data_IF_327990870526
#
_entry.id   IF_327990870526
#
_cell.length_a   1.000
_cell.length_b   1.000
_cell.length_c   1.000
_cell.angle_alpha   90.00
_cell.angle_beta   90.00
_cell.angle_gamma   90.00
#
_symmetry.space_group_name_H-M   'P 1'
#
loop_
_entity.id
_entity.type
_entity.pdbx_description
1 polymer ?
#
# COMPACT_ATOMS: atom_id res chain seq x y z
N UNK A 1 -5.98 13.43 15.30
CA UNK A 1 -6.10 12.70 14.06
C UNK A 1 -6.95 13.40 12.99
N UNK A 2 -7.27 13.66 11.90
CA UNK A 2 -7.76 14.63 11.41
C UNK A 2 -8.82 13.04 10.58
N UNK A 3 -8.32 11.67 10.79
CA UNK A 3 -9.38 10.50 9.39
C UNK A 3 -10.09 10.21 10.35
N UNK A 4 -10.28 10.56 12.25
CA UNK A 4 -11.40 10.10 12.80
C UNK A 4 -12.65 11.34 12.48
N UNK A 5 -12.78 12.11 11.40
CA UNK A 5 -13.68 12.56 11.29
C UNK A 5 -14.33 12.20 9.99
N UNK A 6 -14.06 10.79 9.38
CA UNK A 6 -14.23 10.86 8.02
C UNK A 6 -14.64 9.38 8.21
N UNK A 7 -14.98 8.65 8.98
CA UNK A 7 -15.69 7.63 8.81
C UNK A 7 -16.69 7.25 8.13
N UNK A 8 -17.49 8.39 7.37
CA UNK A 8 -17.93 7.21 6.15
C UNK A 8 -17.35 7.30 4.94
N UNK A 9 -16.48 7.50 4.65
CA UNK A 9 -15.50 7.85 3.76
C UNK A 9 -14.31 6.61 3.73
N UNK A 10 -13.69 6.37 4.95
CA UNK A 10 -13.30 5.06 5.40
C UNK A 10 -14.10 3.71 5.02
N UNK A 11 -15.40 3.58 4.77
CA UNK A 11 -16.32 2.72 4.30
C UNK A 11 -16.05 2.00 3.18
N UNK A 12 -15.60 3.04 2.50
CA UNK A 12 -15.75 2.75 0.83
C UNK A 12 -14.17 2.62 0.20
N UNK A 13 -13.67 2.97 1.47
CA UNK A 13 -12.45 3.29 0.63
C UNK A 13 -11.10 2.12 1.09
N UNK A 14 -10.47 1.85 -0.79
CA UNK A 14 -9.83 0.56 -1.00
C UNK A 14 -8.30 1.06 -0.63
N UNK A 15 -7.78 2.00 -0.90
CA UNK A 15 -6.13 2.23 -0.17
C UNK A 15 -6.28 3.61 0.72
N UNK A 16 -5.60 3.80 1.12
CA UNK A 16 -5.05 4.75 2.32
C UNK A 16 -4.07 5.38 1.67
N UNK A 17 -3.26 6.42 1.11
CA UNK A 17 -1.96 6.90 1.59
C UNK A 17 -1.94 8.08 2.52
N UNK A 18 -1.03 7.92 3.61
CA UNK A 18 -0.58 8.98 4.66
C UNK A 18 0.37 8.83 5.06
N UNK A 19 0.67 10.34 5.24
CA UNK A 19 1.94 10.27 6.05
C UNK A 19 2.08 10.07 7.44
N UNK A 20 3.24 9.82 8.03
CA UNK A 20 2.98 8.95 9.57
C UNK A 20 4.38 8.95 10.11
N UNK A 21 4.52 9.82 11.52
CA UNK A 21 5.85 9.94 12.51
C UNK A 21 5.87 8.86 13.00
N UNK A 22 7.19 8.72 13.59
CA UNK A 22 7.80 7.46 14.34
C UNK A 22 8.22 8.55 15.26
N UNK A 23 8.34 9.59 15.33
CA UNK A 23 8.45 10.25 16.36
C UNK A 23 7.94 11.57 16.79
N UNK A 24 7.80 12.17 17.81
CA UNK A 24 6.54 13.07 18.34
C UNK A 24 7.45 14.06 17.80
N UNK A 25 7.32 14.96 16.98
CA UNK A 25 7.85 16.13 16.24
C UNK A 25 7.29 17.06 16.90
N UNK A 26 6.07 16.99 17.26
CA UNK A 26 5.17 18.15 17.23
C UNK A 26 4.01 17.61 18.26
N UNK A 27 3.16 18.87 19.18
CA UNK A 27 2.62 18.89 20.43
C UNK A 27 1.19 18.05 20.00
N UNK A 28 0.97 17.12 20.79
CA UNK A 28 -0.44 16.24 20.52
C UNK A 28 -0.48 15.59 19.03
N UNK A 29 0.65 15.55 18.04
CA UNK A 29 0.30 14.60 16.97
C UNK A 29 0.22 12.88 16.96
N UNK A 30 -1.02 12.32 16.46
CA UNK A 30 -0.36 11.05 16.47
C UNK A 30 0.69 10.43 16.13
N UNK A 31 1.37 9.48 16.19
CA UNK A 31 2.33 8.30 15.59
C UNK A 31 1.72 7.27 14.77
N UNK A 32 2.76 6.87 13.99
CA UNK A 32 2.70 5.72 13.28
C UNK A 32 1.62 4.40 14.14
N UNK A 33 1.66 4.42 15.05
CA UNK A 33 1.08 3.36 16.29
C UNK A 33 -0.25 3.53 16.26
N UNK A 34 -0.12 4.90 16.38
CA UNK A 34 -2.25 5.48 16.81
C UNK A 34 -2.89 5.17 15.70
N UNK A 35 -2.12 5.81 14.31
CA UNK A 35 -2.74 6.01 12.83
C UNK A 35 -2.84 4.62 12.55
N UNK A 36 -1.63 3.13 12.14
CA UNK A 36 -2.30 1.91 12.26
C UNK A 36 -3.27 1.23 13.29
N UNK A 37 -3.44 1.10 14.54
CA UNK A 37 -4.27 0.71 15.35
C UNK A 37 -5.74 1.13 14.90
N UNK A 38 -5.83 2.42 14.46
CA UNK A 38 -6.78 3.06 14.07
C UNK A 38 -7.42 2.41 12.53
N UNK A 39 -6.31 2.06 11.76
CA UNK A 39 -7.30 1.59 10.73
C UNK A 39 -7.27 0.39 10.52
N UNK A 40 -5.89 -0.44 11.27
CA UNK A 40 -6.34 -1.55 11.76
C UNK A 40 -8.03 -2.27 12.42
N UNK A 41 -8.54 -1.60 12.95
CA UNK A 41 -9.97 -1.56 13.78
C UNK A 41 -10.84 -1.39 12.85
N UNK A 42 -10.45 -0.73 11.60
CA UNK A 42 -11.31 -0.45 10.28
C UNK A 42 -11.58 -1.68 9.27
N UNK A 43 -10.36 -2.44 9.54
CA UNK A 43 -10.01 -3.23 7.89
C UNK A 43 -8.74 -3.41 7.04
N UNK A 44 -8.36 -2.15 7.42
CA UNK A 44 -7.28 -2.47 7.05
C UNK A 44 -6.00 -2.42 7.62
N UNK A 45 -5.27 -3.36 6.26
CA UNK A 45 -3.31 -3.94 6.87
C UNK A 45 -2.53 -2.66 5.85
N UNK A 46 -1.29 -2.42 6.92
CA UNK A 46 -0.20 -1.63 6.17
C UNK A 46 0.74 -2.75 5.24
N UNK A 47 0.40 -2.13 4.15
CA UNK A 47 1.12 -2.90 2.84
C UNK A 47 2.56 -2.53 2.67
N UNK A 48 3.07 -1.18 2.55
CA UNK A 48 3.94 -0.74 2.45
C UNK A 48 4.31 0.74 2.90
N UNK A 49 5.66 1.07 3.43
CA UNK A 49 6.04 2.57 3.33
C UNK A 49 6.74 3.13 2.01
N UNK A 50 6.62 4.09 1.70
CA UNK A 50 7.08 4.52 0.34
C UNK A 50 7.24 6.29 -0.08
N UNK A 51 7.93 7.17 0.10
CA UNK A 51 9.13 6.57 0.75
C UNK A 51 9.71 6.57 2.15
N UNK A 52 10.49 6.43 2.41
CA UNK A 52 10.69 6.06 4.28
C UNK A 52 11.92 7.57 4.46
N UNK A 53 11.99 8.50 5.53
CA UNK A 53 12.98 8.96 6.03
C UNK A 53 13.72 9.41 7.08
N UNK A 54 14.88 9.35 6.95
CA UNK A 54 15.79 8.63 7.89
C UNK A 54 16.43 9.84 8.33
N UNK A 55 17.33 10.40 9.85
CA UNK A 55 18.20 10.95 10.09
C UNK A 55 19.21 10.44 10.72
N UNK A 56 20.56 11.27 10.98
CA UNK A 56 21.63 11.05 11.98
C UNK A 56 21.00 10.95 13.63
N UNK A 57 20.93 10.74 14.73
CA UNK A 57 21.00 11.20 15.95
C UNK A 57 22.26 11.95 16.22
N UNK A 58 22.04 12.80 16.89
CA UNK A 58 22.84 13.72 17.83
C UNK A 58 23.55 12.94 18.35
N UNK A 59 25.03 13.20 18.71
CA UNK A 59 25.49 14.36 18.39
C UNK A 59 26.32 13.89 16.79
N UNK A 60 26.02 12.82 16.38
CA UNK A 60 26.79 12.35 15.32
C UNK A 60 26.41 13.26 14.08
N UNK A 61 27.50 13.55 13.20
CA UNK A 61 27.35 14.14 12.38
C UNK A 61 28.07 13.68 10.82
N UNK A 62 27.07 13.20 9.83
CA UNK A 62 27.99 12.59 8.48
C UNK A 62 27.95 13.79 6.93
N UNK A 63 29.00 13.85 6.70
CA UNK A 63 29.68 14.64 5.63
C UNK A 63 28.86 15.77 6.12
N UNK A 64 29.26 16.38 6.84
CA UNK A 64 28.68 17.64 7.57
C UNK A 64 27.64 18.18 7.46
N UNK A 65 26.47 17.15 7.38
CA UNK A 65 24.79 17.32 7.41
C UNK A 65 24.51 16.71 8.45
N UNK A 66 24.11 17.68 9.57
CA UNK A 66 23.33 16.88 10.69
C UNK A 66 22.33 15.98 10.83
N UNK A 67 21.28 16.70 8.78
CA UNK A 67 19.90 15.99 8.80
C UNK A 67 20.09 15.26 7.71
N UNK A 68 21.78 14.10 7.52
CA UNK A 68 21.84 12.94 6.49
C UNK A 68 21.00 11.74 7.11
N UNK A 69 20.82 11.26 6.00
CA UNK A 69 19.53 10.23 6.43
C UNK A 69 20.87 8.50 7.08
N UNK A 70 20.07 8.20 8.27
CA UNK A 70 21.37 7.06 8.48
C UNK A 70 20.39 6.40 9.06
N UNK A 71 20.36 6.24 10.52
CA UNK A 71 19.46 4.87 10.99
C UNK A 71 17.85 5.37 11.40
N UNK A 72 17.68 6.69 12.24
CA UNK A 72 16.51 6.98 12.49
C UNK A 72 15.67 7.45 12.00
N UNK A 73 14.79 6.44 11.57
CA UNK A 73 13.12 6.41 11.37
C UNK A 73 12.56 8.23 11.73
N UNK A 74 12.31 8.85 10.76
CA UNK A 74 11.61 10.35 11.42
C UNK A 74 9.95 10.00 11.10
N UNK A 75 9.90 10.00 9.89
CA UNK A 75 8.47 9.69 9.06
C UNK A 75 8.80 9.18 7.80
N UNK A 76 7.21 8.37 7.08
CA UNK A 76 7.13 7.97 5.95
C UNK A 76 5.93 8.09 5.31
N UNK A 77 5.45 7.80 4.20
CA UNK A 77 4.72 7.71 3.63
C UNK A 77 3.97 6.55 3.59
N UNK A 78 2.72 6.37 4.76
CA UNK A 78 2.32 5.18 4.86
C UNK A 78 1.24 4.37 3.76
N UNK A 79 0.98 3.38 2.94
CA UNK A 79 0.36 3.23 2.23
C UNK A 79 -0.61 1.72 3.17
N UNK A 80 -1.79 2.11 3.22
CA UNK A 80 -2.80 0.89 3.86
C UNK A 80 -3.63 0.48 3.01
N UNK A 81 -3.84 -0.87 2.91
CA UNK A 81 -5.05 -1.47 2.01
C UNK A 81 -5.86 -1.99 2.61
N UNK A 82 -7.24 -1.94 2.20
CA UNK A 82 -8.41 -3.06 2.65
C UNK A 82 -7.80 -4.69 2.52
N UNK A 83 -8.37 -4.94 4.24
CA UNK A 83 -7.63 -6.32 4.05
C UNK A 83 -7.84 -7.44 2.95
N UNK A 84 -6.83 -7.39 2.22
CA UNK A 84 -7.23 -8.62 1.21
C UNK A 84 -6.96 -10.15 1.58
N UNK A 85 -6.83 -10.47 2.20
CA UNK A 85 -6.42 -11.97 3.15
C UNK A 85 -7.89 -12.36 3.32
N UNK A 86 -9.05 -11.85 3.20
CA UNK A 86 -10.33 -12.06 3.63
C UNK A 86 -11.27 -11.36 2.54
N UNK A 87 -11.16 -12.02 0.66
CA UNK A 87 -11.58 -11.61 -0.24
C UNK A 87 -13.38 -11.61 0.13
N UNK A 88 -13.46 -12.96 0.32
CA UNK A 88 -15.28 -12.89 0.68
C UNK A 88 -16.01 -11.34 1.24
N UNK A 89 -15.02 -10.98 1.95
CA UNK A 89 -15.97 -9.82 2.38
C UNK A 89 -16.02 -8.37 1.43
N UNK A 90 -15.22 -8.66 0.42
CA UNK A 90 -15.03 -7.65 -1.13
C UNK A 90 -15.92 -7.93 -1.89
N UNK A 91 -16.66 -7.27 -2.80
CA UNK A 91 -16.89 -7.61 -4.06
C UNK A 91 -15.39 -7.48 -5.32
N UNK A 92 -16.12 -8.54 -6.13
CA UNK A 92 -15.11 -8.42 -7.23
C UNK A 92 -14.30 -7.10 -7.86
N UNK A 93 -15.32 -6.21 -7.91
CA UNK A 93 -14.75 -4.86 -8.40
C UNK A 93 -14.08 -4.09 -7.46
N UNK A 94 -13.97 -3.93 -6.22
CA UNK A 94 -13.59 -3.31 -5.24
C UNK A 94 -11.88 -4.32 -5.53
N UNK A 95 -12.03 -5.68 -5.53
CA UNK A 95 -10.43 -6.23 -5.64
C UNK A 95 -9.66 -5.83 -6.91
N UNK A 96 -10.71 -5.84 -7.85
CA UNK A 96 -10.07 -5.50 -9.31
C UNK A 96 -9.32 -4.05 -9.04
N UNK A 97 -10.50 -3.28 -8.58
CA UNK A 97 -10.15 -1.28 -8.49
C UNK A 97 -8.87 -1.50 -7.80
N UNK A 98 -8.87 -2.23 -6.45
CA UNK A 98 -7.73 -1.93 -5.61
C UNK A 98 -6.25 -2.81 -6.01
N UNK A 99 -6.37 -3.88 -7.25
CA UNK A 99 -5.54 -4.54 -7.73
C UNK A 99 -5.02 -3.43 -9.00
N UNK A 100 -5.68 -2.59 -9.77
CA UNK A 100 -5.42 -1.80 -10.80
C UNK A 100 -4.65 -0.67 -10.20
N UNK A 101 -4.88 -0.23 -8.47
CA UNK A 101 -4.31 1.40 -7.99
C UNK A 101 -2.75 0.81 -7.62
N UNK A 102 -2.97 -0.49 -6.95
CA UNK A 102 -1.86 -1.39 -6.32
C UNK A 102 -0.39 -1.25 -7.41
N UNK A 103 -1.11 -1.81 -8.60
CA UNK A 103 -0.27 -1.81 -9.58
C UNK A 103 -0.21 -0.26 -10.41
N UNK A 104 -0.48 0.37 -10.59
CA UNK A 104 -0.56 1.88 -11.55
C UNK A 104 0.12 2.57 -11.06
N UNK A 105 -0.34 2.79 -9.69
CA UNK A 105 0.36 4.11 -8.95
C UNK A 105 1.19 3.92 -8.25
N UNK A 106 1.07 2.54 -7.35
CA UNK A 106 2.49 1.82 -6.58
C UNK A 106 3.82 0.82 -7.18
N UNK A 107 3.40 0.53 -8.16
CA UNK A 107 4.19 -0.63 -8.78
C UNK A 107 4.11 -1.83 -7.77
N UNK A 108 3.14 -2.27 -6.96
CA UNK A 108 3.28 -3.66 -5.99
C UNK A 108 2.68 -4.56 -7.62
N UNK A 109 3.07 -5.05 -7.97
CA UNK A 109 3.03 -6.52 -9.09
C UNK A 109 2.70 -8.11 -8.30
N UNK A 110 3.23 -7.68 -7.21
CA UNK A 110 2.91 -9.04 -5.92
C UNK A 110 1.56 -8.96 -5.36
N UNK A 111 0.82 -7.98 -5.05
CA UNK A 111 -0.41 -7.79 -4.95
C UNK A 111 -1.51 -8.51 -5.96
N UNK A 112 -1.35 -7.17 -7.32
CA UNK A 112 -1.71 -7.44 -8.49
C UNK A 112 -2.61 -8.90 -8.95
N UNK A 113 -0.86 -9.69 -8.62
CA UNK A 113 -0.80 -11.30 -9.30
C UNK A 113 -1.25 -12.52 -8.53
N UNK A 114 -1.68 -11.39 -7.15
CA UNK A 114 -2.34 -12.70 -6.11
C UNK A 114 -3.82 -12.53 -5.79
N UNK A 115 -4.28 -10.74 -6.39
CA UNK A 115 -5.64 -10.90 -6.31
C UNK A 115 -6.36 -11.54 -7.83
N UNK A 116 -5.85 -11.61 -8.55
CA UNK A 116 -5.69 -11.55 -9.57
C UNK A 116 -6.22 -13.36 -10.03
N UNK A 117 -4.99 -14.22 -9.48
CA UNK A 117 -4.97 -15.36 -9.11
C UNK A 117 -6.29 -16.09 -8.80
N UNK A 118 -6.63 -15.19 -7.29
CA UNK A 118 -7.93 -15.27 -6.15
C UNK A 118 -9.18 -15.02 -6.75
N UNK A 119 -9.08 -14.23 -7.81
CA UNK A 119 -10.23 -14.00 -8.93
C UNK A 119 -10.73 -15.33 -9.67
N UNK A 120 -9.33 -15.58 -10.33
CA UNK A 120 -9.40 -16.66 -11.43
C UNK A 120 -9.84 -17.91 -11.10
N UNK A 121 -9.28 -18.41 -9.28
CA UNK A 121 -9.92 -19.47 -8.68
C UNK A 121 -11.36 -19.47 -8.27
N UNK A 122 -11.71 -18.79 -8.22
CA UNK A 122 -13.12 -18.11 -7.81
C UNK A 122 -14.25 -18.01 -8.89
N UNK A 123 -13.63 -17.53 -9.97
CA UNK A 123 -14.39 -17.16 -11.23
C UNK A 123 -14.35 -18.44 -12.40
N UNK A 124 -13.14 -19.44 -11.58
CA UNK A 124 -13.35 -21.00 -12.24
C UNK A 124 -14.60 -21.75 -11.99
N UNK A 125 -15.32 -21.66 -10.48
CA UNK A 125 -15.72 -22.03 -10.70
C UNK A 125 -17.55 -20.97 -11.14
N UNK A 126 -17.29 -20.23 -12.14
CA UNK A 126 -18.51 -19.17 -12.69
C UNK A 126 -18.14 -18.46 -13.88
N UNK A 127 -18.02 -19.30 -14.67
CA UNK A 127 -18.37 -18.71 -16.24
C UNK A 127 -17.59 -17.48 -16.81
N UNK A 128 -15.87 -17.98 -17.38
CA UNK A 128 -15.20 -17.12 -18.15
C UNK A 128 -15.42 -16.23 -19.12
N UNK A 129 -14.49 -15.44 -19.18
CA UNK A 129 -14.64 -14.62 -20.94
C UNK A 129 -14.54 -12.95 -20.80
N UNK A 130 -14.34 -12.58 -19.82
CA UNK A 130 -13.65 -11.28 -20.09
C UNK A 130 -12.01 -10.61 -19.18
N UNK A 131 -12.04 -11.29 -18.39
CA UNK A 131 -10.52 -11.40 -17.65
C UNK A 131 -9.18 -11.77 -18.45
N UNK A 132 -9.53 -13.52 -19.24
CA UNK A 132 -8.03 -14.08 -20.42
C UNK A 132 -8.04 -13.28 -21.35
N UNK A 133 -8.89 -11.90 -21.59
CA UNK A 133 -8.14 -11.19 -22.54
C UNK A 133 -7.27 -9.84 -21.92
N UNK A 134 -7.46 -9.43 -20.69
CA UNK A 134 -6.57 -8.77 -20.21
C UNK A 134 -5.58 -9.17 -19.64
N UNK A 135 -5.60 -10.97 -19.51
CA UNK A 135 -4.29 -11.66 -18.68
C UNK A 135 -3.46 -11.97 -19.90
N UNK A 136 -3.56 -12.00 -21.26
CA UNK A 136 -3.38 -12.04 -22.93
C UNK A 136 -2.58 -10.73 -22.94
N UNK A 137 -3.15 -9.80 -23.30
CA UNK A 137 -2.56 -8.34 -23.40
C UNK A 137 -1.37 -8.12 -22.83
N UNK A 138 -1.23 -8.30 -21.03
CA UNK A 138 -0.78 -7.98 -20.10
C UNK A 138 0.80 -8.93 -20.19
N UNK A 139 0.88 -10.07 -19.92
CA UNK A 139 1.10 -11.48 -20.58
C UNK A 139 2.37 -10.85 -21.59
N UNK A 140 2.10 -10.36 -22.23
CA UNK A 140 3.04 -9.58 -23.71
C UNK A 140 3.65 -8.37 -23.23
N UNK A 141 3.52 -7.59 -22.24
CA UNK A 141 3.66 -6.66 -21.58
C UNK A 141 4.84 -6.63 -20.28
N UNK A 142 4.43 -7.75 -19.35
CA UNK A 142 5.34 -8.83 -18.73
C UNK A 142 6.71 -9.33 -19.62
N UNK A 143 6.27 -10.00 -20.39
CA UNK A 143 7.81 -10.76 -21.23
C UNK A 143 8.91 -10.17 -21.70
N UNK A 144 8.61 -8.51 -21.83
CA UNK A 144 9.36 -7.21 -22.51
C UNK A 144 10.15 -6.50 -21.67
N UNK A 145 9.69 -6.19 -20.11
CA UNK A 145 10.28 -5.64 -19.11
C UNK A 145 11.33 -6.54 -18.46
N UNK A 146 11.92 -7.67 -17.88
CA UNK A 146 12.54 -8.69 -17.25
C UNK A 146 13.21 -8.80 -18.48
N UNK A 147 14.33 -8.15 -18.78
CA UNK A 147 15.63 -8.37 -19.32
C UNK A 147 16.00 -6.38 -19.33
N UNK A 148 16.56 -6.38 -18.32
CA UNK A 148 17.56 -5.25 -18.62
C UNK A 148 17.31 -4.36 -17.63
N UNK A 149 18.14 -4.00 -16.36
CA UNK A 149 18.72 -3.38 -15.74
C UNK A 149 20.26 -3.96 -15.09
N UNK A 150 21.52 -3.04 -15.24
CA UNK A 150 22.62 -3.38 -15.57
C UNK A 150 22.90 -3.50 -14.19
#
# INVERSE_FOLDING_TARGET
>A
MVLRHAEERLKDALVIQTEVEFLPMYVDQPLFSDMDIFLRERGFVLHRFYPTVSRVIKPLIVDNNPLAGLSQLLWADAIFVRDFTRPEVLSNRQLLTMAEILHDCYGSVDLRCSSCMFMIIEMGAGSGGTILTHWSTLSSIYNTKECKSP
#
